data_IF_076827882981
#
_entry.id   IF_076827882981
#
_cell.length_a   1.000
_cell.length_b   1.000
_cell.length_c   1.000
_cell.angle_alpha   90.00
_cell.angle_beta   90.00
_cell.angle_gamma   90.00
#
_symmetry.space_group_name_H-M   'P 1'
#
loop_
_entity.id
_entity.type
_entity.pdbx_description
1 polymer ?
#
# COMPACT_ATOMS: atom_id res chain seq x y z
N UNK A 1 -45.05 15.65 5.53
CA UNK A 1 -43.72 15.14 4.67
C UNK A 1 -43.02 14.33 4.11
N UNK A 2 -43.11 14.17 3.30
CA UNK A 2 -42.31 12.82 2.21
C UNK A 2 -40.58 12.95 2.86
N UNK A 3 -40.23 12.44 3.94
CA UNK A 3 -38.50 12.28 4.03
C UNK A 3 -38.49 11.30 3.11
N UNK A 4 -37.05 12.02 2.53
CA UNK A 4 -36.63 11.42 1.37
C UNK A 4 -35.98 9.67 1.31
N UNK A 5 -36.80 8.98 0.71
CA UNK A 5 -36.49 7.64 0.99
C UNK A 5 -35.66 7.09 -0.58
N UNK A 6 -34.72 6.45 -1.09
CA UNK A 6 -33.81 5.94 -1.80
C UNK A 6 -34.80 6.03 -3.17
N UNK A 7 -33.82 6.71 -4.32
CA UNK A 7 -33.68 6.91 -5.47
C UNK A 7 -33.67 5.52 -6.84
N UNK A 8 -33.37 4.18 -6.25
CA UNK A 8 -33.21 3.03 -6.93
C UNK A 8 -33.12 1.86 -6.01
N UNK A 9 -33.76 1.08 -6.14
CA UNK A 9 -34.21 -0.81 -5.62
C UNK A 9 -32.72 -1.21 -6.17
N UNK A 10 -32.10 -2.12 -5.01
CA UNK A 10 -30.96 -2.90 -4.73
C UNK A 10 -31.29 -3.92 -5.92
N UNK A 11 -30.02 -4.01 -6.93
CA UNK A 11 -29.84 -5.59 -7.70
C UNK A 11 -29.78 -6.61 -7.66
N UNK A 12 -29.60 -6.72 -6.39
CA UNK A 12 -28.71 -8.01 -5.95
C UNK A 12 -30.45 -8.69 -5.47
N UNK A 13 -31.62 -8.13 -5.45
CA UNK A 13 -33.07 -8.85 -5.03
C UNK A 13 -33.04 -9.80 -4.63
N UNK A 14 -33.00 -10.37 -3.20
CA UNK A 14 -33.10 -11.56 -2.88
C UNK A 14 -34.42 -12.44 -2.79
N UNK A 15 -34.92 -12.99 -3.20
CA UNK A 15 -36.79 -13.17 -3.48
C UNK A 15 -37.29 -13.57 -2.57
N UNK A 16 -36.13 -14.03 -1.35
CA UNK A 16 -36.79 -14.57 0.28
C UNK A 16 -36.17 -14.03 1.39
N UNK A 17 -35.98 -12.85 1.10
CA UNK A 17 -35.80 -11.65 2.39
C UNK A 17 -36.04 -10.36 1.96
N UNK A 18 -37.25 -9.40 2.32
CA UNK A 18 -37.65 -8.43 1.95
C UNK A 18 -36.52 -7.05 2.64
N UNK A 19 -35.70 -7.49 3.73
CA UNK A 19 -35.10 -6.35 4.17
C UNK A 19 -33.38 -6.45 3.42
N UNK A 20 -33.20 -6.01 2.94
CA UNK A 20 -32.33 -5.17 2.28
C UNK A 20 -31.22 -4.60 3.17
N UNK A 21 -31.44 -4.24 4.40
CA UNK A 21 -30.56 -3.84 5.39
C UNK A 21 -30.28 -4.58 6.65
N UNK A 22 -30.69 -5.96 6.47
CA UNK A 22 -30.47 -6.74 7.53
C UNK A 22 -28.66 -6.99 8.12
N UNK A 23 -27.67 -6.47 7.29
CA UNK A 23 -26.54 -6.03 7.80
C UNK A 23 -26.07 -4.97 8.47
N UNK A 24 -26.76 -3.91 8.01
CA UNK A 24 -26.81 -2.75 8.65
C UNK A 24 -27.38 -2.63 10.40
N UNK A 25 -27.84 -3.86 10.85
CA UNK A 25 -28.97 -3.92 11.92
C UNK A 25 -29.92 -2.99 11.67
N UNK A 26 -30.41 -2.47 10.07
CA UNK A 26 -31.07 -1.66 10.03
C UNK A 26 -31.21 -0.32 10.31
N UNK A 27 -30.31 0.19 10.66
CA UNK A 27 -29.48 1.62 10.55
C UNK A 27 -28.56 1.96 9.88
N UNK A 28 -28.63 2.40 8.58
CA UNK A 28 -27.29 3.00 8.08
C UNK A 28 -26.70 4.00 7.70
N UNK A 29 -27.70 4.98 8.76
CA UNK A 29 -27.07 6.17 9.62
C UNK A 29 -25.70 5.92 10.33
N UNK A 30 -26.02 4.64 10.98
CA UNK A 30 -24.44 4.81 12.27
C UNK A 30 -23.84 3.62 11.53
N UNK A 31 -24.40 2.66 10.53
CA UNK A 31 -23.24 1.27 10.19
C UNK A 31 -23.22 1.21 8.67
N UNK A 32 -21.86 1.22 8.09
CA UNK A 32 -21.67 1.22 6.70
C UNK A 32 -21.68 -0.58 6.70
N UNK A 33 -21.65 -0.89 5.04
CA UNK A 33 -21.52 -2.11 4.89
C UNK A 33 -21.36 -1.82 3.12
N UNK A 34 -19.83 -2.01 2.59
CA UNK A 34 -19.13 -1.96 2.00
C UNK A 34 -19.28 -2.76 1.19
N UNK A 35 -19.58 -4.28 1.42
CA UNK A 35 -19.64 -5.52 0.85
C UNK A 35 -20.69 -6.50 0.77
N UNK A 36 -21.81 -5.86 1.23
CA UNK A 36 -23.36 -6.75 1.58
C UNK A 36 -23.27 -8.07 2.45
N UNK A 37 -22.28 -7.68 3.43
CA UNK A 37 -21.96 -8.83 3.87
C UNK A 37 -21.60 -8.79 5.22
N UNK A 38 -20.93 -7.45 6.24
CA UNK A 38 -21.28 -6.65 7.85
C UNK A 38 -20.85 -5.28 7.74
N UNK A 39 -22.20 -5.35 8.75
CA UNK A 39 -21.87 -3.65 9.13
C UNK A 39 -20.73 -3.29 10.12
N UNK A 40 -20.32 -1.86 9.89
CA UNK A 40 -18.91 -1.27 10.29
C UNK A 40 -19.80 0.09 11.03
N UNK A 41 -19.47 0.19 12.18
CA UNK A 41 -19.56 1.18 13.05
C UNK A 41 -18.07 1.80 13.15
N UNK A 42 -18.05 3.27 11.97
CA UNK A 42 -17.17 3.98 11.87
C UNK A 42 -16.77 4.83 13.43
N UNK A 43 -17.68 4.95 14.47
CA UNK A 43 -17.44 5.36 15.62
C UNK A 43 -16.82 4.66 16.52
N UNK A 44 -16.83 3.23 16.42
CA UNK A 44 -16.12 2.27 17.46
C UNK A 44 -15.16 1.69 16.96
N UNK A 45 -15.03 1.97 15.26
CA UNK A 45 -14.08 0.85 14.99
C UNK A 45 -14.42 -0.73 14.95
N UNK A 46 -15.60 -1.49 14.91
CA UNK A 46 -16.23 -2.58 15.61
C UNK A 46 -17.11 -2.87 14.15
N UNK A 47 -16.87 -3.93 13.66
CA UNK A 47 -17.18 -5.34 12.62
C UNK A 47 -18.22 -5.87 13.18
N UNK A 48 -19.32 -5.93 12.57
CA UNK A 48 -20.39 -6.91 13.12
C UNK A 48 -20.72 -7.92 11.76
N UNK A 49 -20.64 -9.15 12.23
CA UNK A 49 -20.66 -10.02 11.09
C UNK A 49 -22.36 -10.60 10.82
N UNK A 50 -22.56 -10.73 10.02
CA UNK A 50 -23.89 -12.09 9.81
C UNK A 50 -24.26 -12.72 11.13
N UNK A 51 -23.33 -13.34 10.99
CA UNK A 51 -23.31 -14.69 12.56
C UNK A 51 -23.35 -14.10 13.69
N UNK A 52 -23.42 -12.70 13.69
CA UNK A 52 -24.03 -11.85 15.11
C UNK A 52 -22.78 -11.97 15.75
N UNK A 53 -21.93 -12.28 15.88
CA UNK A 53 -20.48 -11.73 16.08
C UNK A 53 -19.50 -10.56 15.74
N UNK A 54 -19.40 -9.75 16.92
CA UNK A 54 -18.55 -8.11 17.00
C UNK A 54 -17.16 -8.51 17.50
N UNK A 55 -16.66 -8.01 16.14
CA UNK A 55 -14.82 -8.19 16.09
C UNK A 55 -14.52 -6.37 16.72
N UNK A 56 -13.47 -6.24 16.89
CA UNK A 56 -13.06 -4.78 16.75
C UNK A 56 -12.07 -4.79 15.99
N UNK A 57 -11.63 -3.87 15.27
CA UNK A 57 -10.55 -3.67 14.07
C UNK A 57 -9.14 -4.47 14.12
N UNK A 58 -9.19 -5.10 15.25
CA UNK A 58 -7.81 -6.33 14.92
C UNK A 58 -8.23 -7.85 14.92
N UNK A 59 -9.70 -8.01 14.51
CA UNK A 59 -10.66 -9.46 14.39
C UNK A 59 -10.84 -9.78 15.89
N UNK A 60 -10.71 -8.90 16.93
CA UNK A 60 -10.77 -9.92 18.38
C UNK A 60 -12.07 -9.98 18.61
N UNK A 61 -12.48 -11.33 18.61
CA UNK A 61 -14.32 -11.29 19.19
C UNK A 61 -14.41 -10.88 20.70
N UNK A 62 -15.16 -9.22 20.81
CA UNK A 62 -15.31 -8.43 21.41
C UNK A 62 -16.76 -9.92 22.38
N UNK A 63 -16.59 -10.32 23.29
CA UNK A 63 -17.35 -11.48 24.12
C UNK A 63 -18.56 -10.84 23.83
N UNK A 64 -19.99 -11.43 23.63
CA UNK A 64 -20.97 -11.05 23.24
C UNK A 64 -21.84 -11.72 24.77
N UNK A 65 -22.74 -10.51 25.56
CA UNK A 65 -22.96 -10.80 27.19
C UNK A 65 -23.33 -12.24 27.06
N UNK A 66 -23.27 -13.25 27.63
CA UNK A 66 -23.84 -14.66 28.23
C UNK A 66 -25.29 -14.21 29.08
N UNK A 67 -26.38 -14.56 27.27
CA UNK A 67 -27.71 -14.37 27.55
C UNK A 67 -28.86 -14.01 26.44
N UNK A 68 -28.35 -13.81 25.54
CA UNK A 68 -29.32 -13.30 23.86
C UNK A 68 -29.21 -14.70 23.45
N UNK A 69 -30.65 -15.40 23.94
CA UNK A 69 -30.89 -16.72 22.75
C UNK A 69 -30.87 -16.71 21.19
N UNK A 70 -29.99 -17.12 20.06
CA UNK A 70 -29.68 -17.07 18.69
C UNK A 70 -30.81 -18.16 18.80
N UNK A 71 -32.05 -18.51 18.08
CA UNK A 71 -32.79 -18.70 17.58
C UNK A 71 -32.04 -19.49 16.22
N UNK A 72 -31.57 -20.84 16.57
CA UNK A 72 -31.14 -21.56 14.92
C UNK A 72 -31.78 -21.20 13.82
N UNK A 73 -30.68 -21.27 12.58
CA UNK A 73 -31.49 -21.46 11.30
C UNK A 73 -30.21 -22.61 10.98
N UNK A 74 -30.23 -24.00 10.74
CA UNK A 74 -29.27 -24.77 9.48
C UNK A 74 -29.34 -24.09 8.75
N UNK A 75 -28.70 -24.12 7.42
CA UNK A 75 -29.30 -23.78 6.21
C UNK A 75 -27.71 -25.37 5.97
N UNK A 76 -28.02 -26.03 4.61
CA UNK A 76 -27.71 -27.03 3.92
C UNK A 76 -27.31 -26.20 2.48
N UNK A 77 -25.78 -25.98 2.39
CA UNK A 77 -25.35 -25.51 1.23
C UNK A 77 -25.23 -26.64 0.05
N UNK A 78 -25.58 -25.88 -1.11
CA UNK A 78 -25.21 -27.26 -2.04
C UNK A 78 -24.79 -25.99 -3.28
N UNK A 79 -23.64 -25.72 -3.79
CA UNK A 79 -23.49 -24.45 -4.82
C UNK A 79 -22.19 -25.38 -5.33
N UNK A 80 -22.56 -25.14 -7.04
CA UNK A 80 -21.82 -25.69 -8.01
C UNK A 80 -20.84 -24.31 -8.55
N UNK A 81 -19.30 -25.02 -8.57
CA UNK A 81 -18.35 -23.96 -8.88
C UNK A 81 -18.13 -23.48 -10.08
N UNK A 82 -17.42 -22.52 -10.33
CA UNK A 82 -16.89 -22.30 -11.36
C UNK A 82 -15.61 -21.98 -11.63
N UNK A 83 -14.90 -22.75 -12.19
CA UNK A 83 -13.56 -23.15 -12.20
C UNK A 83 -12.71 -22.06 -13.28
N UNK A 84 -11.42 -21.71 -12.76
CA UNK A 84 -10.43 -20.86 -13.50
C UNK A 84 -9.45 -21.99 -12.91
N UNK A 85 -8.50 -23.04 -13.51
CA UNK A 85 -7.87 -23.78 -13.77
C UNK A 85 -6.23 -23.32 -13.66
N UNK A 86 -5.99 -22.94 -12.24
CA UNK A 86 -4.75 -22.89 -11.40
C UNK A 86 -4.98 -24.02 -10.78
N UNK A 87 -3.75 -25.29 -10.73
CA UNK A 87 -3.75 -26.42 -11.08
C UNK A 87 -3.92 -26.79 -9.39
N UNK A 88 -4.86 -27.50 -8.60
CA UNK A 88 -5.12 -27.28 -6.98
C UNK A 88 -3.76 -27.27 -6.18
N UNK A 89 -2.20 -28.03 -7.12
CA UNK A 89 -1.12 -28.80 -6.78
C UNK A 89 -0.47 -27.07 -6.56
N UNK A 90 -0.39 -26.61 -7.57
CA UNK A 90 0.49 -25.31 -7.32
C UNK A 90 0.13 -24.35 -6.40
N UNK A 91 -1.47 -24.34 -6.30
CA UNK A 91 -2.10 -22.99 -5.44
C UNK A 91 -2.05 -23.56 -4.25
N UNK A 92 -1.89 -24.68 -3.80
CA UNK A 92 -1.32 -25.70 -2.49
C UNK A 92 -0.02 -25.48 -2.40
N UNK A 93 1.02 -25.26 -2.97
CA UNK A 93 2.28 -25.40 -2.83
C UNK A 93 2.90 -24.21 -2.46
N UNK A 94 2.04 -23.22 -3.15
CA UNK A 94 2.44 -21.49 -2.83
C UNK A 94 1.62 -21.65 -1.37
N UNK A 95 0.44 -21.79 -1.18
CA UNK A 95 -0.20 -21.73 0.47
C UNK A 95 1.06 -22.47 1.44
N UNK A 96 1.34 -23.73 0.74
CA UNK A 96 2.03 -24.32 2.10
C UNK A 96 3.59 -23.42 2.42
N UNK A 97 3.72 -22.89 1.24
CA UNK A 97 5.34 -22.30 1.52
C UNK A 97 5.42 -21.35 2.00
N UNK A 98 3.87 -20.58 1.93
CA UNK A 98 3.44 -19.26 2.46
C UNK A 98 3.21 -19.34 4.48
N UNK A 99 2.50 -20.48 4.37
CA UNK A 99 2.27 -21.06 5.68
C UNK A 99 3.73 -21.35 6.72
N UNK A 100 4.64 -21.97 5.83
CA UNK A 100 5.68 -22.02 6.67
C UNK A 100 6.56 -20.79 7.18
N UNK A 101 6.50 -19.87 6.50
CA UNK A 101 6.86 -18.29 6.29
C UNK A 101 6.09 -17.14 7.08
N UNK A 102 4.61 -17.95 7.80
CA UNK A 102 4.34 -17.42 8.72
C UNK A 102 5.07 -16.34 9.93
N UNK A 103 5.69 -15.60 9.75
CA UNK A 103 6.25 -14.57 10.73
C UNK A 103 5.69 -14.74 11.63
N UNK A 104 5.64 -14.57 13.55
CA UNK A 104 5.20 -14.13 14.59
C UNK A 104 4.57 -12.44 14.07
N UNK A 105 3.80 -12.31 14.73
CA UNK A 105 3.05 -10.96 14.03
C UNK A 105 4.42 -10.05 14.15
N UNK A 106 4.66 -8.84 13.65
CA UNK A 106 5.40 -7.79 13.49
C UNK A 106 5.39 -6.44 14.55
N UNK A 107 4.88 -7.31 15.51
CA UNK A 107 5.07 -6.70 17.17
C UNK A 107 6.16 -6.22 17.86
N UNK A 108 7.44 -6.60 17.06
CA UNK A 108 8.24 -6.35 17.66
C UNK A 108 9.63 -5.99 16.56
N UNK A 109 9.04 -5.58 15.12
CA UNK A 109 10.24 -5.54 14.46
C UNK A 109 10.24 -3.55 14.18
N UNK A 110 11.38 -3.29 13.82
CA UNK A 110 11.62 -1.68 13.32
C UNK A 110 10.32 -1.46 12.20
N UNK A 111 9.72 -0.05 12.47
CA UNK A 111 8.78 -0.15 11.67
C UNK A 111 8.95 0.17 9.68
N UNK A 112 8.00 -0.56 9.59
CA UNK A 112 8.02 -0.20 8.04
C UNK A 112 7.28 0.48 7.27
N UNK A 113 8.02 1.72 6.96
CA UNK A 113 7.41 2.63 5.89
C UNK A 113 7.30 2.73 4.25
N UNK A 114 6.46 2.78 3.81
CA UNK A 114 5.79 2.79 2.46
C UNK A 114 5.95 4.33 2.16
N UNK A 115 6.59 4.71 0.68
CA UNK A 115 6.52 6.08 0.62
C UNK A 115 7.03 5.97 -1.65
N UNK A 116 5.54 6.60 -1.43
CA UNK A 116 4.76 6.06 -3.05
C UNK A 116 5.47 7.03 -3.99
N UNK A 117 5.54 7.04 -5.22
CA UNK A 117 6.20 7.59 -6.88
C UNK A 117 5.30 8.88 -7.05
N UNK A 118 6.28 9.78 -8.12
CA UNK A 118 5.31 10.88 -8.76
C UNK A 118 3.64 10.85 -9.43
N UNK A 119 2.94 11.62 -9.24
CA UNK A 119 1.62 11.35 -9.82
C UNK A 119 0.82 9.94 -8.88
N UNK A 120 1.96 9.15 -8.38
CA UNK A 120 0.71 8.09 -7.45
C UNK A 120 0.17 8.51 -6.01
N UNK A 121 0.00 7.89 -5.59
CA UNK A 121 -0.93 7.86 -3.84
C UNK A 121 -0.67 6.33 -3.23
N UNK A 122 -1.05 6.03 -2.01
CA UNK A 122 -1.41 4.73 -1.33
C UNK A 122 -1.58 3.38 -2.18
N UNK A 123 -2.11 3.65 -2.92
CA UNK A 123 -3.00 2.28 -3.76
C UNK A 123 -2.01 1.40 -4.30
N UNK A 124 -0.36 2.57 -5.03
CA UNK A 124 0.59 1.54 -5.32
C UNK A 124 0.69 0.57 -4.38
N UNK A 125 0.91 0.28 -3.01
CA UNK A 125 1.18 -0.51 -1.96
C UNK A 125 0.03 -1.23 -1.92
N UNK A 126 -0.93 -1.41 -2.29
CA UNK A 126 -2.44 -1.95 -1.86
C UNK A 126 -1.89 -3.65 -1.97
N UNK A 127 -1.18 -4.07 -3.01
CA UNK A 127 -0.97 -5.70 -3.55
C UNK A 127 0.22 -6.00 -2.36
N UNK A 128 1.54 -4.77 -2.08
CA UNK A 128 2.23 -4.93 -0.98
C UNK A 128 1.63 -5.49 0.44
N UNK A 129 0.65 -4.33 0.69
CA UNK A 129 0.00 -4.44 1.92
C UNK A 129 -1.15 -5.89 2.18
N UNK A 130 -1.40 -6.25 1.65
CA UNK A 130 -2.48 -7.36 1.30
C UNK A 130 -1.65 -8.47 1.67
N UNK A 131 -0.53 -8.91 0.25
CA UNK A 131 0.18 -9.97 0.47
C UNK A 131 1.36 -9.90 2.09
N UNK A 132 1.71 -8.91 2.72
CA UNK A 132 2.61 -9.07 3.67
C UNK A 132 1.64 -9.01 5.31
N UNK A 133 0.51 -8.58 5.00
CA UNK A 133 -0.72 -8.63 5.99
C UNK A 133 -1.54 -9.68 6.21
N UNK A 134 -1.50 -10.40 5.00
CA UNK A 134 -2.70 -11.83 4.78
C UNK A 134 -4.18 -11.01 4.80
N UNK A 135 -4.27 -9.78 4.50
CA UNK A 135 -5.61 -9.01 4.53
C UNK A 135 -5.56 -8.27 3.06
N UNK A 136 -7.08 -8.94 2.39
CA UNK A 136 -7.32 -8.77 0.88
C UNK A 136 -8.19 -7.23 1.26
N UNK A 137 -8.81 -6.59 2.52
CA UNK A 137 -9.06 -4.79 2.99
C UNK A 137 -8.07 -4.20 2.03
N UNK A 138 -6.90 -4.20 1.85
CA UNK A 138 -6.17 -3.32 1.66
C UNK A 138 -6.56 -2.90 -0.04
N UNK A 139 -6.42 -4.01 -1.00
CA UNK A 139 -6.89 -3.89 -2.20
C UNK A 139 -8.45 -3.65 -2.86
N UNK A 140 -9.56 -4.02 -1.75
CA UNK A 140 -10.82 -3.09 -1.88
C UNK A 140 -11.09 -2.26 -1.37
N UNK A 141 -10.04 -1.60 -0.39
CA UNK A 141 -10.00 -0.19 -0.21
C UNK A 141 -9.23 0.41 -1.16
N UNK A 142 -8.31 0.23 -2.03
CA UNK A 142 -7.93 0.60 -3.27
C UNK A 142 -8.94 0.48 -4.62
N UNK A 143 -9.67 -0.34 -4.32
CA UNK A 143 -10.47 0.18 -5.60
C UNK A 143 -11.52 0.95 -5.16
N UNK A 144 -12.19 0.81 -3.73
CA UNK A 144 -13.14 2.08 -3.52
C UNK A 144 -12.32 3.24 -4.08
N UNK A 145 -11.12 3.68 -3.36
CA UNK A 145 -10.39 4.87 -3.34
C UNK A 145 -10.24 5.23 -4.69
N UNK A 146 -10.20 4.70 -6.12
CA UNK A 146 -9.60 4.46 -7.53
C UNK A 146 -11.23 4.84 -7.99
N UNK A 147 -12.27 4.37 -7.62
CA UNK A 147 -13.49 4.19 -8.23
C UNK A 147 -14.28 6.01 -7.08
N UNK A 148 -14.05 6.25 -6.36
CA UNK A 148 -14.33 7.39 -5.43
C UNK A 148 -14.08 8.65 -6.43
N UNK A 149 -15.04 9.64 -6.84
CA UNK A 149 -15.41 10.95 -7.10
C UNK A 149 -14.69 12.05 -5.82
N UNK A 150 -15.51 11.43 -4.92
CA UNK A 150 -15.72 12.38 -3.45
C UNK A 150 -14.71 12.59 -2.79
N UNK A 151 -13.73 13.48 -2.73
CA UNK A 151 -12.58 14.01 -1.65
C UNK A 151 -12.36 13.61 -0.56
N UNK A 152 -13.52 13.65 -0.11
CA UNK A 152 -13.78 13.48 1.40
C UNK A 152 -14.03 12.07 1.81
N UNK A 153 -14.42 11.10 0.82
CA UNK A 153 -14.49 9.79 0.88
C UNK A 153 -12.99 9.24 0.71
N UNK A 154 -12.49 9.17 -0.11
CA UNK A 154 -10.86 9.62 -0.11
C UNK A 154 -10.22 9.62 0.62
N UNK A 155 -9.77 11.07 1.19
CA UNK A 155 -9.25 11.15 2.65
C UNK A 155 -9.87 10.26 3.48
N UNK A 156 -11.07 9.29 3.59
CA UNK A 156 -11.36 8.99 4.75
C UNK A 156 -10.87 7.25 4.45
N UNK A 157 -10.81 7.10 3.20
CA UNK A 157 -10.01 5.76 2.75
C UNK A 157 -8.29 5.48 3.31
N UNK A 158 -8.12 6.88 3.35
CA UNK A 158 -6.35 6.61 3.39
C UNK A 158 -6.56 6.68 5.04
N UNK A 159 -7.26 7.53 5.28
CA UNK A 159 -7.30 7.15 7.24
C UNK A 159 -7.66 5.93 7.68
N UNK A 160 -8.37 5.40 7.32
CA UNK A 160 -8.47 3.18 7.21
C UNK A 160 -7.52 3.03 7.23
N UNK A 161 -7.12 3.29 5.93
CA UNK A 161 -5.82 2.27 5.45
C UNK A 161 -4.01 2.32 6.18
N UNK A 162 -4.12 3.51 6.90
CA UNK A 162 -2.90 4.12 7.69
C UNK A 162 -3.57 3.09 9.17
N UNK A 163 -5.05 3.48 9.80
CA UNK A 163 -4.69 3.21 11.12
C UNK A 163 -4.99 1.38 10.76
N UNK A 164 -5.32 0.63 9.93
CA UNK A 164 -5.49 -0.56 9.39
C UNK A 164 -3.86 -1.03 9.57
N UNK A 165 -3.28 -0.16 8.67
CA UNK A 165 -1.47 -1.07 8.63
C UNK A 165 -0.93 -1.02 9.63
N UNK A 166 -1.37 0.54 10.65
CA UNK A 166 -0.52 0.52 11.70
C UNK A 166 -0.66 -0.50 12.56
N UNK A 167 -1.87 -1.13 12.47
CA UNK A 167 -2.11 -2.62 13.49
C UNK A 167 -1.05 -3.71 13.38
N UNK A 168 -0.34 -3.68 12.35
CA UNK A 168 0.67 -4.66 11.65
C UNK A 168 2.20 -3.79 11.55
N UNK A 169 2.59 -2.70 12.21
CA UNK A 169 3.71 -1.66 12.21
C UNK A 169 3.98 -1.21 10.96
N UNK A 170 2.87 -1.19 9.97
CA UNK A 170 3.29 -0.46 8.51
C UNK A 170 3.03 0.92 8.70
N UNK A 171 3.39 1.35 7.94
CA UNK A 171 3.62 3.04 7.65
C UNK A 171 3.17 3.65 6.19
N UNK A 172 1.81 4.05 6.09
CA UNK A 172 2.03 4.52 4.23
C UNK A 172 2.05 5.83 4.34
N UNK A 173 3.22 6.74 4.09
CA UNK A 173 3.38 8.24 3.96
C UNK A 173 2.61 8.78 2.20
N UNK A 174 1.38 9.27 2.65
CA UNK A 174 1.00 9.60 1.56
C UNK A 174 0.64 10.97 1.42
N UNK A 175 1.14 11.46 0.65
CA UNK A 175 1.55 12.68 -0.15
C UNK A 175 0.73 13.17 -1.79
N UNK A 176 -0.03 12.51 -1.76
CA UNK A 176 -0.60 12.72 -3.22
C UNK A 176 -1.28 14.28 -3.50
N UNK A 177 -1.69 15.07 -2.41
CA UNK A 177 -1.81 16.53 -2.52
C UNK A 177 -0.68 17.41 -2.74
N UNK A 178 0.58 16.66 -2.35
CA UNK A 178 1.69 17.87 -2.49
C UNK A 178 2.39 16.80 -3.90
N UNK A 179 1.82 16.24 -4.68
CA UNK A 179 2.90 15.13 -5.59
C UNK A 179 3.79 15.85 -6.58
N UNK A 180 3.17 17.35 -6.87
CA UNK A 180 3.84 18.24 -7.49
C UNK A 180 4.79 19.26 -7.29
N UNK A 181 4.92 19.02 -6.17
CA UNK A 181 6.02 20.02 -5.13
C UNK A 181 7.35 19.48 -5.40
N UNK A 182 8.28 20.35 -4.40
CA UNK A 182 9.51 20.10 -4.20
C UNK A 182 9.95 18.78 -3.83
N UNK A 183 10.44 17.45 -4.54
CA UNK A 183 10.79 16.21 -3.44
C UNK A 183 11.87 17.08 -1.90
N UNK A 184 12.36 18.44 -1.48
CA UNK A 184 12.95 18.65 -0.53
C UNK A 184 11.84 19.24 0.38
N UNK A 185 10.54 19.72 0.02
CA UNK A 185 9.75 20.49 0.82
C UNK A 185 8.81 18.92 1.22
N UNK A 186 8.70 18.54 0.73
CA UNK A 186 8.01 16.87 0.56
C UNK A 186 8.53 15.84 2.00
N UNK A 187 10.10 15.78 1.99
CA UNK A 187 10.98 15.58 2.71
C UNK A 187 10.55 15.86 4.34
N UNK A 188 10.33 17.09 4.59
CA UNK A 188 9.97 17.90 5.39
C UNK A 188 8.68 17.02 6.17
N UNK A 189 7.75 17.02 5.30
CA UNK A 189 6.34 16.60 5.78
C UNK A 189 6.38 15.47 6.04
N UNK A 190 7.08 14.60 5.18
CA UNK A 190 7.80 12.68 5.76
C UNK A 190 8.10 12.59 7.18
N UNK A 191 9.39 13.88 7.39
CA UNK A 191 10.09 13.46 8.86
C UNK A 191 9.00 13.97 9.84
N UNK A 192 8.08 15.18 9.37
CA UNK A 192 7.14 15.24 10.98
C UNK A 192 5.89 14.10 10.91
N UNK A 193 5.90 13.65 9.00
CA UNK A 193 5.04 12.30 9.81
C UNK A 193 5.25 11.42 10.53
N UNK A 194 6.95 10.88 10.61
CA UNK A 194 7.21 10.27 10.83
C UNK A 194 7.54 10.37 12.84
N UNK A 195 7.78 11.34 12.55
CA UNK A 195 7.85 12.23 14.11
C UNK A 195 6.12 12.06 15.29
N UNK A 196 5.04 12.60 14.23
CA UNK A 196 3.76 12.11 14.33
C UNK A 196 3.48 10.98 15.43
N UNK A 197 4.15 9.67 14.22
CA UNK A 197 3.97 8.44 14.58
C UNK A 197 5.11 7.80 15.57
N UNK A 198 5.96 8.68 15.83
CA UNK A 198 6.71 8.40 16.65
C UNK A 198 7.84 6.71 16.57
N UNK A 199 8.31 7.37 15.23
CA UNK A 199 9.28 6.36 13.74
C UNK A 199 9.94 6.92 13.92
N UNK A 200 9.94 8.17 13.99
CA UNK A 200 11.29 8.79 13.30
C UNK A 200 12.62 8.84 14.33
N UNK A 201 13.06 8.34 15.51
CA UNK A 201 13.63 7.69 16.35
C UNK A 201 13.45 6.06 16.44
N UNK A 202 12.94 5.39 15.76
CA UNK A 202 13.27 4.18 15.46
C UNK A 202 13.76 3.30 13.98
N UNK A 203 14.82 3.81 13.70
CA UNK A 203 15.90 3.55 12.48
C UNK A 203 14.87 2.73 11.42
N UNK A 204 13.84 3.34 11.11
CA UNK A 204 12.38 2.32 9.99
C UNK A 204 12.84 1.66 8.97
N UNK A 205 12.63 0.54 8.30
CA UNK A 205 12.68 -0.01 6.84
C UNK A 205 12.14 0.78 6.26
N UNK A 206 12.32 1.09 4.86
CA UNK A 206 11.62 2.21 3.87
C UNK A 206 12.09 1.41 2.70
N UNK A 207 11.11 1.55 2.16
CA UNK A 207 10.50 0.94 0.59
C UNK A 207 9.94 2.23 -0.12
N UNK A 208 10.33 2.57 -0.88
CA UNK A 208 9.88 3.77 -1.64
C UNK A 208 9.89 3.29 -3.23
N UNK A 209 9.36 4.35 -4.15
CA UNK A 209 9.14 4.03 -5.11
C UNK A 209 9.37 5.53 -6.35
N UNK A 210 9.75 5.41 -7.55
CA UNK A 210 10.15 7.17 -8.03
C UNK A 210 10.75 8.11 -7.12
N UNK A 211 9.60 8.80 -7.41
CA UNK A 211 10.25 10.42 -6.73
C UNK A 211 9.85 10.08 -5.14
N UNK A 212 9.48 9.25 -4.89
CA UNK A 212 9.43 8.98 -2.96
C UNK A 212 10.84 8.59 -2.49
N UNK A 213 11.85 7.88 -3.89
CA UNK A 213 13.37 7.50 -3.15
C UNK A 213 14.00 9.44 -3.02
N UNK A 214 13.95 9.95 -4.05
CA UNK A 214 14.14 11.43 -3.80
C UNK A 214 13.94 12.16 -2.44
N UNK A 215 12.32 12.39 -1.81
CA UNK A 215 11.52 12.09 -1.13
C UNK A 215 12.61 11.71 0.06
N UNK A 216 12.99 10.46 0.64
CA UNK A 216 13.41 9.70 1.31
C UNK A 216 14.78 10.25 1.60
N UNK A 217 15.60 9.85 0.14
CA UNK A 217 16.84 10.26 0.06
C UNK A 217 17.34 12.04 0.69
N UNK A 218 16.43 13.05 0.36
CA UNK A 218 16.55 14.24 1.18
C UNK A 218 15.75 14.01 2.56
N UNK A 219 15.24 13.60 2.86
CA UNK A 219 14.92 13.13 4.38
C UNK A 219 16.50 12.66 5.18
N UNK A 220 16.52 11.48 5.15
CA UNK A 220 18.30 11.26 5.25
C UNK A 220 19.32 12.01 5.19
N UNK A 221 19.84 12.53 4.20
CA UNK A 221 20.87 13.36 3.77
C UNK A 221 20.36 15.65 4.36
N UNK A 222 19.42 15.72 4.35
CA UNK A 222 19.08 17.00 4.58
C UNK A 222 18.81 17.10 5.83
N UNK A 223 17.90 15.78 5.91
CA UNK A 223 16.77 16.17 7.67
C UNK A 223 17.54 15.03 8.75
N UNK A 224 18.47 14.43 8.49
CA UNK A 224 19.22 13.32 9.23
C UNK A 224 18.15 12.28 9.99
N UNK A 225 17.19 12.20 9.01
CA UNK A 225 16.70 10.46 9.41
C UNK A 225 17.52 9.68 9.12
N UNK A 226 17.67 8.56 10.12
CA UNK A 226 17.95 7.72 10.42
C UNK A 226 17.30 6.35 10.05
N UNK A 227 17.49 5.18 9.33
CA UNK A 227 16.94 4.31 8.69
C UNK A 227 17.67 3.06 8.80
N UNK A 228 16.89 1.71 9.29
CA UNK A 228 17.48 0.30 9.37
C UNK A 228 18.24 0.16 7.02
N UNK A 229 16.88 -0.70 6.70
CA UNK A 229 16.89 -0.55 5.54
C UNK A 229 16.31 -0.08 4.65
N UNK A 230 16.72 0.54 3.19
CA UNK A 230 16.15 1.70 1.97
C UNK A 230 16.23 0.57 0.78
N UNK A 231 15.29 0.60 0.86
CA UNK A 231 14.50 -0.44 -0.43
C UNK A 231 14.11 0.68 -1.87
N UNK A 232 14.89 0.71 -2.31
CA UNK A 232 14.67 1.64 -3.64
C UNK A 232 14.16 1.02 -4.89
N UNK A 233 13.14 1.26 -5.25
CA UNK A 233 12.58 0.53 -6.41
C UNK A 233 12.26 1.46 -7.74
N UNK A 234 12.56 1.93 -8.83
CA UNK A 234 12.93 2.53 -9.84
C UNK A 234 13.33 3.56 -9.65
N UNK A 235 14.29 4.27 -8.95
CA UNK A 235 14.87 5.46 -8.03
C UNK A 235 15.28 6.34 -9.40
N UNK A 236 14.63 7.50 -9.52
CA UNK A 236 15.29 8.63 -10.79
C UNK A 236 16.65 9.32 -9.84
N UNK A 237 17.30 8.58 -9.50
CA UNK A 237 18.66 9.01 -8.69
C UNK A 237 19.66 10.28 -9.60
N UNK A 238 19.48 9.70 -11.06
CA UNK A 238 19.95 10.66 -11.87
C UNK A 238 19.13 11.14 -12.94
N UNK A 239 17.96 11.88 -12.58
CA UNK A 239 16.51 12.18 -13.13
C UNK A 239 16.21 11.36 -14.01
N UNK A 240 15.46 11.71 -14.88
CA UNK A 240 14.35 11.12 -15.88
C UNK A 240 14.17 12.56 -17.17
N UNK A 241 14.44 11.79 -18.52
CA UNK A 241 14.31 12.77 -19.76
C UNK A 241 12.68 12.84 -19.84
N UNK A 242 12.23 11.87 -18.92
CA UNK A 242 10.35 12.20 -19.06
C UNK A 242 9.83 13.11 -18.25
N UNK A 243 11.03 13.56 -16.51
CA UNK A 243 10.35 14.35 -15.92
C UNK A 243 10.17 16.07 -16.62
N UNK A 244 10.77 16.30 -17.78
CA UNK A 244 10.52 17.86 -18.06
C UNK A 244 9.04 17.69 -18.95
N UNK A 245 8.52 17.05 -19.17
CA UNK A 245 6.87 16.88 -19.53
C UNK A 245 5.93 16.92 -18.29
N UNK A 246 6.59 16.49 -16.64
CA UNK A 246 6.03 16.32 -15.45
C UNK A 246 5.63 18.27 -14.90
N UNK A 247 4.78 18.24 -14.37
CA UNK A 247 4.12 19.35 -13.92
C UNK A 247 4.68 19.32 -12.76
N UNK A 248 4.70 20.81 -12.28
CA UNK A 248 4.99 21.57 -10.96
C UNK A 248 7.08 21.55 -10.98
N UNK A 249 7.27 21.75 -9.52
CA UNK A 249 9.06 21.71 -9.08
C UNK A 249 8.88 20.22 -8.88
N UNK A 250 8.36 18.99 -8.88
CA UNK A 250 8.85 17.77 -8.92
C UNK A 250 9.12 17.77 -10.16
N UNK A 251 9.04 17.87 -11.13
CA UNK A 251 9.38 17.63 -13.01
C UNK A 251 10.52 18.50 -12.60
N UNK A 252 11.21 19.89 -12.33
CA UNK A 252 12.32 20.24 -12.78
C UNK A 252 13.21 19.77 -12.18
N UNK A 253 12.59 19.47 -11.09
CA UNK A 253 13.64 18.36 -9.61
C UNK A 253 13.97 17.21 -10.20
N UNK A 254 13.24 16.62 -10.77
CA UNK A 254 13.77 15.16 -11.74
C UNK A 254 14.43 15.54 -13.16
N UNK A 255 14.54 16.64 -13.73
CA UNK A 255 15.36 16.61 -14.80
C UNK A 255 16.70 16.01 -14.76
N UNK A 256 17.12 15.46 -15.56
CA UNK A 256 18.92 15.47 -15.79
C UNK A 256 19.45 16.49 -15.24
N UNK A 257 20.54 16.47 -14.31
CA UNK A 257 21.29 17.62 -14.13
C UNK A 257 20.65 19.05 -13.69
N UNK A 258 19.48 18.56 -13.10
CA UNK A 258 18.72 19.82 -12.42
C UNK A 258 19.40 20.56 -11.25
N UNK A 259 19.80 21.35 -10.42
CA UNK A 259 20.88 21.86 -9.81
C UNK A 259 20.32 21.23 -8.10
N UNK A 260 19.02 20.76 -8.35
CA UNK A 260 18.75 19.97 -7.19
C UNK A 260 19.22 18.46 -6.45
N UNK A 261 19.24 17.63 -8.03
CA UNK A 261 19.76 16.78 -8.07
C UNK A 261 21.25 16.49 -8.11
N UNK A 262 21.77 17.43 -8.86
CA UNK A 262 23.28 17.90 -8.75
C UNK A 262 23.88 17.86 -7.23
N UNK A 263 22.79 18.51 -6.42
CA UNK A 263 22.99 19.35 -4.76
C UNK A 263 22.86 17.65 -3.92
N UNK A 264 22.13 16.93 -4.08
CA UNK A 264 21.73 15.68 -3.40
C UNK A 264 22.62 14.71 -3.83
N UNK A 265 23.60 14.53 -5.23
CA UNK A 265 24.35 13.58 -5.30
C UNK A 265 25.86 14.01 -5.23
N UNK A 266 26.12 14.99 -4.69
CA UNK A 266 27.82 15.78 -3.51
C UNK A 266 27.89 14.45 -2.77
N UNK A 267 29.25 14.37 -2.82
CA UNK A 267 29.96 13.73 -1.56
C UNK A 267 29.33 13.60 -0.61
N UNK A 268 29.45 14.92 -0.26
CA UNK A 268 28.95 15.27 1.44
C UNK A 268 27.42 14.74 1.79
N UNK A 269 26.72 14.66 0.78
CA UNK A 269 25.41 14.07 1.04
C UNK A 269 25.11 12.63 0.85
N UNK A 270 26.00 12.09 -0.13
CA UNK A 270 26.77 10.54 0.00
C UNK A 270 26.71 10.18 1.09
N UNK A 271 28.02 10.59 1.66
CA UNK A 271 28.33 10.35 2.96
C UNK A 271 27.50 10.70 3.85
N UNK A 272 26.49 11.20 3.86
CA UNK A 272 25.13 11.25 5.36
C UNK A 272 24.47 9.67 4.24
N UNK A 273 24.06 9.64 3.85
CA UNK A 273 23.20 8.70 2.92
C UNK A 273 23.61 7.00 3.78
N UNK A 274 25.10 7.16 3.21
CA UNK A 274 26.05 5.68 4.23
C UNK A 274 25.83 6.09 5.52
N UNK A 275 26.13 7.18 6.24
CA UNK A 275 26.64 6.76 7.59
C UNK A 275 24.99 7.02 8.50
N UNK A 276 23.90 6.94 7.67
CA UNK A 276 22.14 7.26 8.59
C UNK A 276 21.43 6.06 8.02
N UNK A 277 22.21 5.24 6.82
CA UNK A 277 21.56 4.24 6.56
C UNK A 277 22.25 2.95 7.58
N UNK A 278 21.57 2.10 8.57
CA UNK A 278 22.28 1.31 9.31
C UNK A 278 22.50 -0.19 8.73
N UNK A 279 21.26 -0.27 8.24
CA UNK A 279 21.85 -1.64 7.17
C UNK A 279 22.09 -1.61 5.84
N UNK A 280 21.10 -2.08 4.63
CA UNK A 280 21.83 -1.98 3.75
C UNK A 280 20.65 -1.18 2.79
N UNK A 281 21.46 -0.50 1.34
CA UNK A 281 20.58 0.36 -0.05
C UNK A 281 20.61 -0.86 -1.04
N UNK A 282 18.97 -1.17 -1.15
CA UNK A 282 19.17 -1.89 -2.47
C UNK A 282 18.51 -1.37 -3.35
N UNK A 283 18.67 -1.49 -4.45
CA UNK A 283 18.02 -1.00 -6.24
C UNK A 283 17.34 -1.80 -6.50
N UNK A 284 15.79 -2.14 -6.57
CA UNK A 284 15.26 -3.00 -8.00
C UNK A 284 14.54 -2.11 -9.10
N UNK A 285 14.77 -2.15 -10.17
CA UNK A 285 14.83 -1.50 -11.23
C UNK A 285 14.56 -2.59 -12.80
N UNK A 286 13.34 -2.16 -13.74
CA UNK A 286 13.40 -2.30 -14.64
C UNK A 286 14.08 -2.45 -15.93
N UNK A 287 14.43 -3.34 -16.26
CA UNK A 287 15.20 -3.26 -18.35
C UNK A 287 14.32 -2.82 -19.22
N UNK A 288 14.25 -1.54 -19.80
CA UNK A 288 13.51 -0.94 -20.22
C UNK A 288 12.45 0.10 -19.63
N UNK A 289 12.73 0.02 -18.15
CA UNK A 289 11.53 0.99 -17.65
C UNK A 289 12.27 2.68 -18.78
N UNK A 290 10.91 2.26 -18.83
CA UNK A 290 10.67 4.07 -20.03
C UNK A 290 10.97 5.66 -18.88
N UNK A 291 10.32 5.55 -18.08
CA UNK A 291 10.32 6.83 -17.16
C UNK A 291 11.87 6.53 -16.92
N UNK A 292 12.59 5.95 -16.17
CA UNK A 292 13.64 6.64 -15.51
C UNK A 292 14.84 5.98 -16.70
N UNK A 293 14.62 5.12 -17.62
CA UNK A 293 15.62 4.73 -18.71
C UNK A 293 16.88 4.34 -17.70
N UNK A 294 17.84 4.33 -18.47
CA UNK A 294 19.31 3.32 -17.54
C UNK A 294 20.20 4.04 -16.41
N UNK A 295 19.35 5.05 -16.14
CA UNK A 295 19.33 6.31 -15.16
C UNK A 295 19.19 5.83 -13.32
N UNK A 296 19.23 5.06 -13.37
CA UNK A 296 18.98 4.01 -11.71
C UNK A 296 19.88 4.57 -10.91
N UNK A 297 20.70 5.09 -10.89
CA UNK A 297 22.26 4.98 -9.82
C UNK A 297 22.59 5.90 -9.54
N UNK A 298 23.01 5.58 -8.01
CA UNK A 298 23.50 7.02 -7.34
C UNK A 298 24.75 7.18 -8.08
N UNK A 299 24.94 8.31 -8.52
CA UNK A 299 26.60 8.96 -8.98
C UNK A 299 27.69 8.73 -7.77
N UNK A 300 28.73 7.60 -7.98
CA UNK A 300 29.74 7.96 -6.95
C UNK A 300 29.69 7.06 -6.17
N UNK A 301 28.25 6.09 -6.10
CA UNK A 301 28.23 5.46 -5.45
C UNK A 301 28.07 3.49 -5.88
N UNK A 302 28.11 2.69 -5.16
CA UNK A 302 28.29 0.84 -6.30
C UNK A 302 26.99 0.52 -5.13
N UNK A 303 26.39 0.72 -5.31
CA UNK A 303 25.04 0.36 -4.64
C UNK A 303 24.29 -1.09 -5.81
N UNK A 304 24.39 -2.32 -4.81
CA UNK A 304 23.76 -2.87 -5.23
C UNK A 304 22.75 -3.19 -5.72
N UNK A 305 22.20 -3.40 -6.91
CA UNK A 305 20.82 -3.08 -8.37
C UNK A 305 20.65 -4.84 -8.72
N UNK A 306 19.41 -4.51 -8.13
CA UNK A 306 18.65 -6.30 -8.96
C UNK A 306 17.91 -5.68 -10.48
N UNK A 307 18.05 -5.91 -11.58
CA UNK A 307 17.37 -5.78 -12.74
C UNK A 307 16.70 -6.56 -13.71
N UNK A 308 15.31 -6.17 -13.34
CA UNK A 308 14.33 -7.48 -13.72
C UNK A 308 14.10 -6.99 -15.51
N UNK A 309 14.30 -7.97 -15.54
CA UNK A 309 13.63 -8.16 -17.55
C UNK A 309 12.17 -7.92 -17.89
N UNK A 310 11.91 -6.24 -18.56
CA UNK A 310 10.51 -6.13 -19.01
C UNK A 310 9.76 -7.28 -20.19
N UNK A 311 8.99 -7.79 -19.71
CA UNK A 311 8.45 -8.93 -20.91
C UNK A 311 8.68 -10.39 -20.96
N UNK A 312 9.51 -10.81 -20.03
CA UNK A 312 9.32 -12.13 -19.53
C UNK A 312 8.49 -12.85 -18.47
N UNK A 313 7.73 -12.84 -18.96
CA UNK A 313 6.17 -13.35 -17.99
C UNK A 313 6.24 -14.60 -17.14
N UNK A 314 6.93 -14.14 -15.79
CA UNK A 314 6.90 -15.04 -14.78
C UNK A 314 5.17 -15.14 -14.03
N UNK A 315 4.38 -15.80 -13.94
CA UNK A 315 3.39 -15.84 -13.82
C UNK A 315 2.83 -14.35 -13.03
N UNK A 316 1.82 -14.04 -14.34
CA UNK A 316 1.16 -12.56 -13.91
C UNK A 316 -0.07 -12.76 -12.31
N UNK A 317 0.08 -12.26 -11.55
CA UNK A 317 -1.44 -11.85 -10.96
C UNK A 317 -1.94 -11.22 -11.84
N UNK A 318 -3.17 -11.80 -12.38
CA UNK A 318 -4.29 -10.91 -12.97
C UNK A 318 -5.03 -9.75 -12.32
N UNK A 319 -4.57 -8.84 -11.97
CA UNK A 319 -4.94 -7.37 -11.97
C UNK A 319 -3.72 -6.15 -11.75
N UNK A 320 -3.96 -5.15 -12.44
CA UNK A 320 -5.09 -4.28 -12.50
C UNK A 320 -5.77 -4.17 -13.32
N UNK A 321 -7.31 -4.34 -13.42
CA UNK A 321 -8.40 -3.91 -14.61
C UNK A 321 -8.11 -2.48 -15.33
N UNK A 322 -6.90 -1.91 -15.04
CA UNK A 322 -6.52 -0.19 -15.56
C UNK A 322 -5.69 -0.40 -16.23
N UNK A 323 -5.91 -0.40 -17.27
CA UNK A 323 -4.38 -1.08 -18.78
C UNK A 323 -4.41 0.25 -18.69
N UNK A 324 -4.63 1.67 -18.39
CA UNK A 324 -4.06 3.08 -18.91
C UNK A 324 -3.01 3.22 -17.87
N UNK A 325 -2.45 2.75 -16.84
CA UNK A 325 -1.33 2.69 -16.00
C UNK A 325 -0.24 2.03 -16.71
N UNK A 326 0.18 1.58 -18.03
CA UNK A 326 0.51 0.43 -18.68
C UNK A 326 2.52 1.54 -19.10
N UNK A 327 3.05 1.67 -18.02
CA UNK A 327 4.54 1.31 -17.96
C UNK A 327 5.28 0.71 -17.41
N UNK A 328 6.39 0.03 -17.78
CA UNK A 328 6.91 -0.64 -17.01
C UNK A 328 7.46 -0.34 -15.89
N UNK A 329 7.81 0.98 -15.33
CA UNK A 329 7.84 1.76 -14.44
C UNK A 329 7.22 1.40 -12.99
N UNK A 330 5.49 1.79 -13.38
CA UNK A 330 4.43 1.59 -12.03
C UNK A 330 4.48 -0.27 -11.97
N UNK A 331 4.77 -0.67 -12.92
CA UNK A 331 4.76 -2.39 -13.54
C UNK A 331 5.42 -2.96 -11.95
N UNK A 332 6.94 -2.97 -11.69
CA UNK A 332 7.85 -3.20 -11.50
C UNK A 332 7.09 -3.12 -9.91
N UNK A 333 5.94 -2.22 -9.07
CA UNK A 333 5.68 -2.46 -8.13
C UNK A 333 4.98 -3.43 -8.16
N UNK A 334 4.66 -3.75 -8.84
CA UNK A 334 3.18 -4.97 -8.97
C UNK A 334 3.55 -6.20 -9.41
N UNK A 335 4.76 -6.70 -9.87
CA UNK A 335 5.37 -8.05 -9.65
C UNK A 335 5.88 -8.66 -8.51
N UNK A 336 5.08 -10.02 -8.59
CA UNK A 336 5.25 -10.67 -6.96
C UNK A 336 6.65 -11.15 -7.25
N UNK A 337 7.41 -11.34 -8.01
CA UNK A 337 9.26 -10.90 -7.81
C UNK A 337 9.72 -10.46 -7.28
N UNK A 338 9.60 -9.19 -7.50
CA UNK A 338 9.98 -8.12 -6.77
C UNK A 338 9.67 -7.40 -5.78
N UNK A 339 8.28 -7.83 -5.37
CA UNK A 339 7.64 -8.09 -4.15
C UNK A 339 8.28 -8.80 -2.89
N UNK A 340 8.70 -10.01 -3.47
CA UNK A 340 9.36 -11.33 -2.48
C UNK A 340 10.62 -10.72 -2.85
N UNK A 341 11.27 -10.00 -3.58
CA UNK A 341 12.51 -9.54 -3.48
C UNK A 341 13.21 -8.53 -2.77
N UNK A 342 12.18 -7.32 -2.30
CA UNK A 342 11.97 -6.63 -1.87
C UNK A 342 12.02 -7.06 -0.26
N UNK A 343 10.66 -7.60 0.33
CA UNK A 343 10.45 -8.25 0.95
C UNK A 343 11.83 -9.47 1.80
N UNK A 344 12.28 -10.38 0.98
CA UNK A 344 13.35 -10.63 1.67
C UNK A 344 14.58 -10.03 1.58
N UNK A 345 14.78 -8.53 0.98
CA UNK A 345 15.81 -8.11 1.68
C UNK A 345 15.73 -7.24 2.61
N UNK A 346 14.51 -6.79 3.09
CA UNK A 346 13.89 -6.20 4.59
C UNK A 346 13.85 -7.30 5.18
N UNK A 347 13.79 -8.65 5.23
CA UNK A 347 13.92 -9.60 6.03
C UNK A 347 15.33 -10.34 6.59
N UNK A 348 16.00 -10.30 5.82
CA UNK A 348 17.53 -11.04 5.63
C UNK A 348 18.16 -10.39 6.20
N UNK A 349 17.94 -9.32 6.77
CA UNK A 349 19.39 -8.41 8.47
C UNK A 349 18.02 -8.29 9.53
#
# INVERSE_FOLDING_TARGET
>A
SELGRFVSEDPAGDPNNPNLYSYCRNNPLKFLDPTGLYGYDASTGTISHADGTITDTSGKTISTPPGGSSSGYYYRGGGGSISTSVTQDEAQKASEANKKNKREPWKEYDPLVFVHGYKDNWTLWADFLSEITDNDAFRALADAYDKSKDPIAKKSIVNIVQATAKLYGIYVFDYSDSNTQNPNKIAKEFVKYLKENNIYDKTPDIIAHSMGNLVTRAAIEYNGLVVNNFAMIAPPNSGSKLARFGEGEAGDYMEPNSKELEDLNKDKNLAKLEANVKGKIQIFTALGDIAIGNNYNIPGMNIPTKIYEAGKKPGQVPYSKNPARGGTHINICHTITVMNDVMNFINNN
#
